data_IF_770860039526
#
_entry.id   IF_770860039526
#
_cell.length_a   1.000
_cell.length_b   1.000
_cell.length_c   1.000
_cell.angle_alpha   90.00
_cell.angle_beta   90.00
_cell.angle_gamma   90.00
#
_symmetry.space_group_name_H-M   'P 1'
#
loop_
_entity.id
_entity.type
_entity.pdbx_description
1 polymer ?
#
# COMPACT_ATOMS: atom_id res chain seq x y z
N UNK A 1 -20.25 12.66 31.74
CA UNK A 1 -20.56 13.82 30.65
C UNK A 1 -22.23 14.36 30.30
N UNK A 2 -22.27 15.74 30.50
CA UNK A 2 -23.31 15.98 30.24
C UNK A 2 -23.30 16.34 28.80
N UNK A 3 -24.33 15.12 28.67
CA UNK A 3 -24.51 15.20 26.94
C UNK A 3 -25.43 16.31 26.46
N UNK A 4 -25.21 17.35 26.05
CA UNK A 4 -26.39 18.72 25.38
C UNK A 4 -26.30 18.19 23.73
N UNK A 5 -27.67 17.98 23.47
CA UNK A 5 -27.91 17.80 22.32
C UNK A 5 -28.79 19.06 21.82
N UNK A 6 -28.10 19.81 21.04
CA UNK A 6 -29.05 21.27 20.36
C UNK A 6 -29.63 20.45 18.80
N UNK A 7 -30.84 20.61 18.58
CA UNK A 7 -31.10 20.44 17.13
C UNK A 7 -31.87 22.08 16.26
N UNK A 8 -30.88 22.04 15.73
CA UNK A 8 -30.99 23.39 14.60
C UNK A 8 -32.07 23.33 13.74
N UNK A 9 -33.45 24.10 13.59
CA UNK A 9 -34.30 23.54 12.81
C UNK A 9 -34.18 24.47 11.78
N UNK A 10 -33.63 25.67 11.63
CA UNK A 10 -33.91 26.92 11.00
C UNK A 10 -32.60 26.88 10.48
N UNK A 11 -32.49 27.50 8.96
CA UNK A 11 -31.00 27.49 8.39
C UNK A 11 -30.70 28.95 8.61
N UNK A 12 -29.70 28.92 8.91
CA UNK A 12 -28.96 29.85 9.36
C UNK A 12 -27.30 30.02 9.85
N UNK A 13 -26.52 31.09 10.00
CA UNK A 13 -25.44 30.90 10.50
C UNK A 13 -25.24 31.08 12.24
N UNK A 14 -25.20 29.87 13.25
CA UNK A 14 -25.09 29.83 14.35
C UNK A 14 -23.73 29.97 15.07
N UNK A 15 -23.20 31.31 15.75
CA UNK A 15 -22.12 31.14 16.71
C UNK A 15 -22.15 30.43 17.91
N UNK A 16 -21.68 29.63 18.30
CA UNK A 16 -21.78 28.43 19.29
C UNK A 16 -20.44 28.59 20.07
N UNK A 17 -20.76 29.36 21.52
CA UNK A 17 -19.89 29.87 22.56
C UNK A 17 -19.68 28.84 23.45
N UNK A 18 -18.68 28.20 23.46
CA UNK A 18 -18.33 27.33 24.44
C UNK A 18 -17.19 28.10 25.63
N UNK A 19 -18.17 28.47 26.96
CA UNK A 19 -16.85 28.95 27.80
C UNK A 19 -16.74 27.54 28.67
N UNK A 20 -15.25 27.26 28.98
CA UNK A 20 -14.92 26.19 30.01
C UNK A 20 -14.61 26.98 31.16
N UNK A 21 -15.15 27.27 32.56
CA UNK A 21 -14.63 27.25 33.71
C UNK A 21 -13.94 26.45 34.51
N UNK A 22 -12.93 26.61 35.15
CA UNK A 22 -12.33 25.88 35.63
C UNK A 22 -12.50 26.17 37.32
N UNK A 23 -12.20 25.27 38.04
CA UNK A 23 -12.47 25.36 39.68
C UNK A 23 -11.17 26.62 40.35
N UNK A 24 -10.20 27.18 39.33
CA UNK A 24 -10.15 28.64 40.17
C UNK A 24 -10.57 30.02 38.98
N UNK A 25 -11.69 29.65 38.63
CA UNK A 25 -12.52 30.82 38.07
C UNK A 25 -11.97 31.44 36.72
N UNK A 26 -11.11 30.18 36.14
CA UNK A 26 -10.05 30.94 34.93
C UNK A 26 -10.83 30.37 33.55
N UNK A 27 -11.68 31.34 32.91
CA UNK A 27 -12.45 30.76 31.38
C UNK A 27 -11.66 30.13 30.45
N UNK A 28 -11.66 29.79 29.34
CA UNK A 28 -11.11 29.39 28.36
C UNK A 28 -12.63 29.31 27.04
N UNK A 29 -12.16 30.26 26.42
CA UNK A 29 -13.97 30.11 25.27
C UNK A 29 -13.05 29.71 24.23
N UNK A 30 -13.94 29.26 23.81
CA UNK A 30 -13.84 28.87 22.35
C UNK A 30 -15.19 28.96 21.36
N UNK A 31 -15.10 29.67 20.22
CA UNK A 31 -15.95 30.13 18.76
C UNK A 31 -15.79 29.21 18.51
N UNK A 32 -17.06 28.52 18.09
CA UNK A 32 -17.29 27.55 16.65
C UNK A 32 -18.63 28.21 15.97
N UNK A 33 -18.08 28.54 14.46
CA UNK A 33 -19.07 28.87 13.39
C UNK A 33 -20.01 27.29 13.08
N UNK A 34 -21.11 27.45 13.13
CA UNK A 34 -21.41 26.49 12.67
C UNK A 34 -22.83 26.72 11.18
N UNK A 35 -22.79 26.51 10.11
CA UNK A 35 -23.46 26.95 9.10
C UNK A 35 -24.59 25.95 8.65
N UNK A 36 -25.88 26.27 8.49
CA UNK A 36 -26.61 24.81 8.26
C UNK A 36 -27.51 26.01 7.09
N UNK A 37 -26.90 25.39 5.81
CA UNK A 37 -27.30 26.06 4.63
C UNK A 37 -28.56 24.58 4.02
N UNK A 38 -29.65 25.46 3.55
CA UNK A 38 -30.76 24.21 3.56
C UNK A 38 -30.89 23.72 1.73
N UNK A 39 -29.24 24.12 1.01
CA UNK A 39 -29.05 23.75 0.00
C UNK A 39 -27.75 23.50 -0.81
N UNK A 40 -26.95 23.31 1.15
CA UNK A 40 -25.71 22.56 0.55
C UNK A 40 -25.73 20.93 1.31
N UNK A 41 -26.07 20.02 0.22
CA UNK A 41 -25.69 18.50 0.81
C UNK A 41 -24.29 19.18 1.06
N UNK A 42 -23.78 18.67 1.90
CA UNK A 42 -22.17 19.16 2.49
C UNK A 42 -21.34 17.63 0.99
N UNK A 43 -20.71 18.83 0.02
CA UNK A 43 -20.19 17.39 -0.82
C UNK A 43 -19.21 17.83 -0.01
N UNK A 44 -18.34 16.43 0.93
CA UNK A 44 -18.01 16.33 1.77
C UNK A 44 -16.89 15.89 0.77
N UNK A 45 -15.98 16.63 -0.08
CA UNK A 45 -14.67 16.19 -0.88
C UNK A 45 -13.60 15.47 0.12
N UNK A 46 -13.23 14.28 -0.10
CA UNK A 46 -12.61 13.73 0.48
C UNK A 46 -11.14 14.41 0.63
N UNK A 47 -10.67 14.67 1.75
CA UNK A 47 -9.31 15.16 1.59
C UNK A 47 -8.36 14.49 0.80
N UNK A 48 -7.39 15.28 0.14
CA UNK A 48 -6.43 14.51 -0.99
C UNK A 48 -5.87 13.39 -0.56
N UNK A 49 -6.04 12.32 -1.18
CA UNK A 49 -5.65 10.50 -0.23
C UNK A 49 -4.18 10.99 -0.45
N UNK A 50 -3.56 10.30 0.31
CA UNK A 50 -1.71 10.38 0.65
C UNK A 50 -1.07 9.74 -0.39
N UNK A 51 -0.19 9.91 -1.02
CA UNK A 51 0.69 9.31 -1.73
C UNK A 51 1.43 8.09 -0.99
N UNK A 52 -0.01 7.06 -1.69
CA UNK A 52 0.19 5.59 -1.23
C UNK A 52 1.28 4.91 -2.95
N UNK A 53 2.66 4.60 -2.18
CA UNK A 53 3.56 4.07 -3.76
C UNK A 53 2.90 2.39 -3.83
N UNK A 54 3.43 2.08 -4.91
CA UNK A 54 2.99 0.73 -5.58
C UNK A 54 3.61 -0.45 -4.62
N UNK A 55 3.04 -1.37 -4.36
CA UNK A 55 3.49 -2.64 -3.53
C UNK A 55 3.47 -3.29 -4.18
N UNK A 56 5.21 -4.15 -4.25
CA UNK A 56 5.59 -5.18 -5.02
C UNK A 56 4.57 -6.74 -4.61
N UNK A 57 4.53 -7.55 -4.89
CA UNK A 57 4.21 -9.24 -4.95
C UNK A 57 4.92 -10.16 -5.44
N UNK A 58 5.59 -11.20 -4.64
CA UNK A 58 6.18 -12.39 -5.96
C UNK A 58 5.76 -13.57 -5.49
N UNK A 59 5.09 -14.41 -6.41
CA UNK A 59 4.30 -15.54 -6.34
C UNK A 59 5.62 -16.48 -7.03
N UNK A 60 6.44 -17.55 -6.12
CA UNK A 60 6.95 -18.55 -6.57
C UNK A 60 7.24 -19.77 -5.96
N UNK A 61 7.40 -20.89 -6.25
CA UNK A 61 7.33 -22.15 -5.53
C UNK A 61 7.99 -21.98 -4.24
N UNK A 62 8.18 -22.41 -3.75
CA UNK A 62 9.62 -22.40 -1.98
C UNK A 62 10.24 -23.14 -1.94
N UNK A 63 10.29 -23.91 -3.38
CA UNK A 63 11.52 -24.84 -3.78
C UNK A 63 11.37 -25.64 -5.17
N UNK A 64 12.43 -25.67 -5.55
CA UNK A 64 12.73 -26.38 -7.40
C UNK A 64 14.03 -27.15 -7.15
N UNK A 65 13.96 -27.89 -8.28
CA UNK A 65 14.89 -29.02 -8.62
C UNK A 65 16.33 -27.73 -9.65
N UNK A 66 17.51 -28.10 -9.65
CA UNK A 66 18.00 -28.13 -10.38
C UNK A 66 17.96 -27.92 -11.65
N UNK A 67 18.52 -26.54 -12.53
CA UNK A 67 17.61 -27.03 -14.25
C UNK A 67 16.50 -27.05 -14.24
N UNK A 68 15.39 -27.30 -13.55
CA UNK A 68 14.36 -27.11 -13.67
C UNK A 68 14.14 -25.80 -14.10
N UNK A 69 12.94 -25.54 -15.10
CA UNK A 69 12.17 -24.20 -15.34
C UNK A 69 11.24 -23.71 -14.10
N UNK A 70 11.35 -22.53 -13.01
CA UNK A 70 10.65 -21.81 -12.57
C UNK A 70 10.03 -20.84 -13.19
N UNK A 71 8.97 -20.57 -12.67
CA UNK A 71 7.97 -19.54 -13.21
C UNK A 71 8.00 -18.70 -11.75
N UNK A 72 8.08 -17.07 -11.96
CA UNK A 72 7.87 -16.05 -11.20
C UNK A 72 6.81 -15.13 -11.93
N UNK A 73 5.93 -14.93 -11.02
CA UNK A 73 4.19 -14.04 -11.23
C UNK A 73 4.74 -12.56 -10.50
N UNK A 74 5.06 -11.89 -10.72
CA UNK A 74 4.73 -10.45 -10.00
C UNK A 74 3.03 -9.51 -10.24
N UNK A 75 2.29 -10.16 -11.18
CA UNK A 75 0.76 -9.83 -11.84
C UNK A 75 -0.13 -9.19 -10.60
N UNK A 76 0.16 -9.86 -9.06
CA UNK A 76 -0.80 -9.55 -7.89
C UNK A 76 0.21 -8.02 -7.40
N UNK A 77 0.73 -7.42 -8.09
CA UNK A 77 1.40 -6.19 -7.52
C UNK A 77 -0.02 -5.10 -7.66
N UNK A 78 0.29 -4.32 -6.70
CA UNK A 78 -0.42 -2.97 -7.15
C UNK A 78 -0.15 -1.33 -7.27
N UNK A 79 -0.70 -0.64 -7.63
CA UNK A 79 0.16 0.69 -8.34
C UNK A 79 -0.40 1.50 -7.11
N UNK A 80 -0.69 1.55 -6.31
CA UNK A 80 -1.02 2.77 -5.21
C UNK A 80 -1.50 3.32 -5.58
N UNK A 81 -1.43 4.93 -5.69
CA UNK A 81 -2.42 6.03 -6.53
C UNK A 81 -1.71 6.65 -7.09
N UNK A 82 -0.52 6.02 -8.20
CA UNK A 82 0.39 6.99 -8.62
C UNK A 82 -0.20 6.74 -9.88
N UNK A 83 -0.87 5.69 -11.02
CA UNK A 83 -1.32 5.56 -11.82
C UNK A 83 -1.22 3.66 -12.20
N UNK A 84 -1.32 3.24 -13.30
CA UNK A 84 -0.79 2.03 -12.87
C UNK A 84 0.50 1.09 -12.81
N UNK A 85 0.85 0.41 -12.84
CA UNK A 85 2.44 0.44 -13.15
C UNK A 85 3.01 -0.38 -14.51
N UNK A 86 4.11 0.30 -14.59
CA UNK A 86 5.01 0.35 -16.35
C UNK A 86 6.33 -0.63 -16.24
N UNK A 87 6.90 -0.73 -14.98
CA UNK A 87 7.48 -1.52 -15.18
C UNK A 87 7.65 -2.97 -14.10
N UNK A 88 8.54 -3.83 -14.43
CA UNK A 88 8.39 -5.04 -13.85
C UNK A 88 10.01 -4.70 -13.72
N UNK A 89 11.10 -5.45 -13.16
CA UNK A 89 12.51 -5.25 -12.45
C UNK A 89 12.84 -6.81 -11.86
N UNK A 90 13.56 -7.79 -12.37
CA UNK A 90 13.85 -8.65 -11.21
C UNK A 90 15.20 -9.44 -11.18
N UNK A 91 15.36 -9.66 -10.00
CA UNK A 91 16.82 -9.88 -9.87
C UNK A 91 16.60 -11.61 -8.99
N UNK A 92 16.96 -12.04 -9.22
CA UNK A 92 16.87 -13.90 -9.37
C UNK A 92 17.64 -14.11 -8.33
N UNK A 93 18.81 -13.12 -7.72
CA UNK A 93 19.41 -13.61 -6.59
C UNK A 93 20.97 -14.64 -7.43
N UNK A 94 21.10 -14.94 -8.35
CA UNK A 94 22.24 -15.28 -9.39
C UNK A 94 22.95 -14.44 -10.46
N UNK A 95 22.40 -13.60 -10.05
CA UNK A 95 23.48 -12.53 -10.95
C UNK A 95 22.48 -12.16 -12.42
N UNK A 96 21.40 -13.02 -12.49
CA UNK A 96 21.06 -13.08 -13.47
C UNK A 96 19.38 -12.26 -13.62
N UNK A 97 19.10 -11.22 -14.56
CA UNK A 97 18.33 -10.11 -14.12
C UNK A 97 17.21 -9.89 -15.42
N UNK A 98 15.94 -9.49 -14.85
CA UNK A 98 14.90 -9.51 -15.97
C UNK A 98 13.46 -8.76 -15.89
N UNK A 99 12.79 -8.71 -17.40
CA UNK A 99 12.05 -7.69 -17.20
C UNK A 99 10.66 -8.02 -17.17
N UNK A 100 9.08 -7.63 -16.80
CA UNK A 100 7.94 -7.99 -17.27
C UNK A 100 7.20 -8.81 -15.73
N UNK A 101 6.05 -8.90 -16.01
CA UNK A 101 5.31 -9.09 -14.62
C UNK A 101 4.98 -10.53 -14.81
N UNK A 102 5.52 -11.85 -15.08
CA UNK A 102 5.60 -13.02 -15.75
C UNK A 102 7.43 -13.43 -16.28
N UNK A 103 7.66 -13.89 -15.31
CA UNK A 103 8.79 -14.58 -16.37
C UNK A 103 9.02 -15.81 -15.46
N UNK A 104 10.21 -16.29 -16.70
CA UNK A 104 10.69 -18.16 -16.42
C UNK A 104 12.31 -17.61 -15.97
N UNK A 105 12.71 -18.69 -15.12
CA UNK A 105 14.16 -18.51 -14.67
C UNK A 105 14.49 -20.20 -15.03
N UNK A 106 15.87 -20.48 -14.45
CA UNK A 106 16.72 -21.96 -14.38
C UNK A 106 17.30 -21.79 -13.52
N UNK A 107 17.75 -22.06 -12.69
CA UNK A 107 19.49 -22.43 -11.78
C UNK A 107 19.87 -23.25 -11.60
N UNK A 108 21.21 -23.33 -12.01
CA UNK A 108 22.50 -24.33 -13.02
C UNK A 108 23.29 -24.75 -11.35
N UNK A 109 22.85 -24.13 -10.15
CA UNK A 109 23.56 -24.35 -9.01
C UNK A 109 22.47 -24.64 -7.97
N UNK A 110 22.67 -25.83 -6.99
CA UNK A 110 21.82 -25.70 -5.66
C UNK A 110 21.98 -24.56 -4.53
N UNK A 111 21.19 -24.21 -3.70
CA UNK A 111 21.50 -23.08 -3.15
C UNK A 111 20.12 -22.65 -2.67
N UNK A 112 19.85 -21.23 -2.37
CA UNK A 112 18.93 -20.01 -1.34
C UNK A 112 19.28 -19.29 -2.13
N UNK A 113 18.29 -18.88 -3.11
CA UNK A 113 18.42 -17.31 -3.88
C UNK A 113 17.31 -16.30 -3.54
N UNK A 114 17.82 -14.97 -2.95
CA UNK A 114 17.07 -14.24 -2.84
C UNK A 114 16.53 -13.81 -4.07
N UNK A 115 15.32 -13.91 -4.34
CA UNK A 115 14.62 -13.24 -5.68
C UNK A 115 14.12 -12.02 -4.80
N UNK A 116 14.27 -10.86 -5.69
CA UNK A 116 13.86 -8.87 -5.35
C UNK A 116 13.29 -8.29 -7.08
N UNK A 117 11.91 -8.41 -7.05
CA UNK A 117 11.18 -7.96 -7.61
C UNK A 117 11.10 -6.11 -7.49
N UNK A 118 11.36 -5.32 -8.48
CA UNK A 118 11.04 -4.18 -8.37
C UNK A 118 10.26 -3.95 -8.90
N UNK A 119 8.85 -2.90 -8.85
CA UNK A 119 7.94 -2.07 -9.38
C UNK A 119 7.59 -0.87 -9.57
N UNK A 120 7.67 -0.21 -10.92
CA UNK A 120 7.31 1.63 -11.01
C UNK A 120 6.51 1.38 -11.54
N UNK A 121 5.36 2.61 -11.46
CA UNK A 121 3.88 3.18 -11.69
C UNK A 121 4.75 4.48 -12.45
N UNK A 122 3.27 4.71 -13.63
CA UNK A 122 3.49 6.02 -14.07
C UNK A 122 4.22 7.31 -13.89
N UNK A 123 3.91 7.35 -12.13
CA UNK A 123 4.44 8.39 -11.60
C UNK A 123 5.83 8.34 -11.37
N UNK A 124 6.41 7.26 -11.56
CA UNK A 124 8.10 7.42 -11.32
C UNK A 124 8.10 6.73 -10.17
N UNK A 125 6.97 6.21 -9.34
CA UNK A 125 7.26 6.01 -7.51
C UNK A 125 7.44 4.24 -8.03
N UNK A 126 8.12 3.74 -6.52
CA UNK A 126 8.49 2.25 -6.72
C UNK A 126 8.08 1.66 -5.61
N UNK A 127 8.33 0.52 -5.81
CA UNK A 127 7.98 -0.67 -4.86
C UNK A 127 8.97 -1.87 -4.69
N UNK A 128 9.06 -2.41 -3.51
CA UNK A 128 10.11 -3.89 -3.83
C UNK A 128 9.53 -5.12 -3.10
N UNK A 129 9.66 -5.91 -3.63
CA UNK A 129 9.58 -7.18 -2.66
C UNK A 129 10.63 -7.99 -2.45
N UNK A 130 10.79 -8.94 -2.07
CA UNK A 130 11.80 -9.92 -1.78
C UNK A 130 11.32 -11.17 -1.56
N UNK A 131 11.86 -12.80 -1.91
CA UNK A 131 11.52 -13.62 -2.00
C UNK A 131 13.05 -14.67 -1.80
N UNK A 132 12.33 -15.50 -1.12
CA UNK A 132 13.42 -16.86 -0.83
C UNK A 132 12.94 -18.08 -1.99
N UNK A 133 13.76 -18.81 -2.95
CA UNK A 133 13.76 -20.41 -3.42
C UNK A 133 14.80 -20.61 -2.88
N UNK A 134 14.36 -22.26 -2.53
CA UNK A 134 15.57 -23.51 -2.29
C UNK A 134 15.80 -24.59 -3.41
N UNK A 135 16.87 -23.82 -4.07
CA UNK A 135 17.26 -25.05 -5.56
C UNK A 135 17.52 -26.13 -4.61
N UNK A 136 17.16 -27.42 -5.03
CA UNK A 136 18.12 -28.57 -4.50
C UNK A 136 18.72 -29.85 -5.61
N UNK A 137 19.77 -30.32 -5.31
CA UNK A 137 20.24 -31.08 -5.94
C UNK A 137 19.25 -32.04 -7.04
N UNK A 138 19.69 -32.80 -8.17
CA UNK A 138 18.68 -33.11 -9.06
C UNK A 138 18.67 -34.66 -8.23
N UNK A 139 17.62 -35.11 -7.70
CA UNK A 139 18.00 -36.74 -7.22
C UNK A 139 18.68 -37.40 -8.18
N UNK A 140 19.53 -37.86 -8.11
CA UNK A 140 20.57 -38.75 -8.96
C UNK A 140 19.91 -40.31 -8.48
N UNK A 141 19.64 -41.04 -9.44
CA UNK A 141 18.71 -42.34 -8.96
C UNK A 141 20.05 -43.43 -8.65
N UNK A 142 19.94 -43.23 -7.28
CA UNK A 142 20.90 -44.23 -6.42
C UNK A 142 21.15 -45.42 -7.26
N UNK A 143 22.25 -45.62 -7.81
CA UNK A 143 22.22 -47.59 -8.60
C UNK A 143 22.79 -48.00 -7.95
#
# INVERSE_FOLDING_TARGET
GVDVAHVYTEPGTYQVELVITDDKELSSTATHQIIIDPSDSPTSTPPPEAPRPPSAVILNPPEAEVSAVVTFDGSESSPGNGGPIVSYRWDFGDGVTGEGPILSHTYTNPGNYQITLQVTDESGRQGSAGSIILITPAIEPQN
#
